data_IF_345319979953
#
_entry.id   IF_345319979953
#
_cell.length_a   1.000
_cell.length_b   1.000
_cell.length_c   1.000
_cell.angle_alpha   90.00
_cell.angle_beta   90.00
_cell.angle_gamma   90.00
#
_symmetry.space_group_name_H-M   'P 1'
#
loop_
_entity.id
_entity.type
_entity.pdbx_description
1 polymer ?
#
# COMPACT_ATOMS: atom_id res chain seq x y z
N UNK A 1 34.16 68.92 28.56
CA UNK A 1 33.26 68.46 28.38
C UNK A 1 33.69 66.76 28.05
N UNK A 2 33.33 65.73 28.72
CA UNK A 2 33.77 64.43 28.79
C UNK A 2 32.11 63.63 28.56
N UNK A 3 32.44 63.03 26.82
CA UNK A 3 30.78 62.70 26.33
C UNK A 3 31.29 61.11 26.92
N UNK A 4 30.12 60.39 27.54
CA UNK A 4 30.14 58.89 27.92
C UNK A 4 29.42 58.36 27.18
N UNK A 5 29.91 57.09 26.55
CA UNK A 5 29.86 56.19 25.38
C UNK A 5 28.98 55.34 25.91
N UNK A 6 28.00 55.30 26.17
CA UNK A 6 26.86 54.31 26.36
C UNK A 6 27.05 52.75 25.55
N UNK A 7 27.47 51.81 26.11
CA UNK A 7 27.26 50.95 25.72
C UNK A 7 26.05 49.58 25.69
N UNK A 8 25.43 49.44 24.34
CA UNK A 8 24.62 48.87 24.51
C UNK A 8 24.68 47.48 24.15
N UNK A 9 24.63 46.33 25.06
CA UNK A 9 24.31 44.93 25.11
C UNK A 9 23.58 44.73 23.97
N UNK A 10 23.02 44.02 22.88
CA UNK A 10 22.15 43.34 22.55
C UNK A 10 22.41 41.73 22.81
N UNK A 11 21.87 41.20 24.01
CA UNK A 11 21.30 40.03 24.16
C UNK A 11 20.70 38.89 22.89
N UNK A 12 21.08 38.79 22.25
CA UNK A 12 20.53 37.58 20.80
C UNK A 12 20.12 36.19 21.50
N UNK A 13 18.76 36.44 22.30
CA UNK A 13 18.01 34.94 22.71
C UNK A 13 17.47 33.85 21.58
N UNK A 14 18.60 33.81 21.28
CA UNK A 14 18.94 32.29 20.32
C UNK A 14 17.48 31.69 21.17
N UNK A 15 16.56 31.63 20.26
CA UNK A 15 14.90 30.14 20.38
C UNK A 15 15.94 29.36 19.57
N UNK A 16 16.52 28.10 20.00
CA UNK A 16 16.26 26.79 19.23
C UNK A 16 15.16 26.45 19.96
N UNK A 17 14.79 26.30 18.60
CA UNK A 17 12.94 25.49 18.21
C UNK A 17 13.69 23.98 17.83
N UNK A 18 13.42 23.40 18.98
CA UNK A 18 13.51 21.77 19.28
C UNK A 18 12.06 21.36 18.41
N UNK A 19 12.39 21.20 17.57
CA UNK A 19 11.49 20.31 16.16
C UNK A 19 11.21 19.22 17.32
N UNK A 20 10.30 18.30 17.94
CA UNK A 20 10.04 17.71 18.69
C UNK A 20 9.13 16.94 16.93
N UNK A 21 10.55 15.97 17.16
CA UNK A 21 10.25 14.61 16.01
C UNK A 21 8.91 13.81 16.34
N UNK A 22 7.87 14.29 15.82
CA UNK A 22 6.42 13.16 16.05
C UNK A 22 6.67 12.11 15.78
N UNK A 23 7.18 10.87 17.08
CA UNK A 23 7.67 9.65 16.60
C UNK A 23 5.79 9.15 16.18
N UNK A 24 5.75 7.89 15.65
CA UNK A 24 4.66 7.01 15.82
C UNK A 24 4.22 6.42 16.66
N UNK A 25 2.86 6.58 17.53
CA UNK A 25 2.60 5.97 19.18
C UNK A 25 2.27 4.80 18.76
N UNK A 26 3.36 4.00 19.99
CA UNK A 26 2.72 2.94 20.31
C UNK A 26 1.85 2.36 21.01
N UNK A 27 1.25 1.04 21.32
CA UNK A 27 0.36 1.06 22.34
C UNK A 27 -0.31 2.04 23.21
N UNK A 28 1.37 1.69 24.22
CA UNK A 28 0.64 2.40 25.29
C UNK A 28 0.36 3.88 25.42
N UNK A 29 0.81 4.85 24.51
CA UNK A 29 0.59 5.74 24.07
C UNK A 29 -0.87 6.66 23.19
N UNK A 30 -1.00 5.14 22.29
CA UNK A 30 -2.33 4.96 22.06
C UNK A 30 -3.67 4.99 23.10
N UNK A 31 -3.25 4.07 24.06
CA UNK A 31 -4.19 3.78 25.32
C UNK A 31 -4.67 4.50 26.07
N UNK A 32 -3.13 5.33 26.13
CA UNK A 32 -3.36 6.52 27.23
C UNK A 32 -3.90 7.88 26.57
N UNK A 33 -3.88 8.42 25.42
CA UNK A 33 -4.33 9.27 24.40
C UNK A 33 -5.56 8.61 24.34
N UNK A 34 -5.89 7.44 24.30
CA UNK A 34 -7.63 7.12 23.88
C UNK A 34 -7.90 6.87 22.24
N UNK A 35 -6.53 7.06 21.55
CA UNK A 35 -7.18 7.15 20.16
C UNK A 35 -5.66 7.07 19.26
N UNK A 36 -6.19 5.80 18.05
CA UNK A 36 -5.69 5.11 16.42
C UNK A 36 -6.03 6.11 15.51
N UNK A 37 -4.75 6.76 15.59
CA UNK A 37 -5.22 7.12 14.34
C UNK A 37 -4.22 6.58 12.71
N UNK A 38 -5.34 5.81 12.40
CA UNK A 38 -4.47 5.58 10.83
C UNK A 38 -4.97 6.10 9.49
N UNK A 39 -4.14 5.91 8.67
CA UNK A 39 -4.18 6.71 6.85
C UNK A 39 -5.39 6.18 6.31
N UNK A 40 -6.24 5.75 5.43
CA UNK A 40 -6.21 4.84 4.18
C UNK A 40 -6.26 6.03 3.07
N UNK A 41 -6.08 5.05 2.21
CA UNK A 41 -6.01 5.63 0.31
C UNK A 41 -7.36 5.80 0.04
N UNK A 42 -8.06 6.67 -1.07
CA UNK A 42 -9.13 7.34 -1.18
C UNK A 42 -9.29 6.56 -2.91
N UNK A 43 -8.30 5.93 -3.14
CA UNK A 43 -8.98 5.21 -5.13
C UNK A 43 -7.80 4.44 -5.18
N UNK A 44 -8.06 3.27 -4.53
CA UNK A 44 -7.42 1.76 -4.58
C UNK A 44 -8.80 0.52 -4.80
N UNK A 45 -9.50 0.91 -5.70
CA UNK A 45 -10.38 -0.35 -5.50
C UNK A 45 -9.85 -1.68 -6.07
N UNK A 46 -10.23 -3.16 -5.08
CA UNK A 46 -11.28 -2.96 -4.30
C UNK A 46 -11.12 -2.48 -2.67
N UNK A 47 -10.04 -2.70 -2.53
CA UNK A 47 -8.89 -1.86 -0.94
C UNK A 47 -9.68 -1.14 -0.23
N UNK A 48 -9.81 0.40 -1.28
CA UNK A 48 -9.43 1.48 -0.54
C UNK A 48 -10.34 2.71 -2.01
N UNK A 49 -11.88 2.85 -1.75
CA UNK A 49 -12.02 3.97 -2.63
C UNK A 49 -13.36 4.61 -1.90
N UNK A 50 -13.38 5.78 -3.10
CA UNK A 50 -14.60 7.11 -2.76
C UNK A 50 -15.54 6.22 -3.51
N UNK A 51 -16.86 6.05 -2.53
CA UNK A 51 -18.05 5.46 -3.48
C UNK A 51 -19.27 6.71 -2.83
N UNK A 52 -19.82 7.05 -4.06
CA UNK A 52 -20.48 8.43 -3.93
C UNK A 52 -20.42 9.53 -2.94
N UNK A 53 -19.04 9.50 -2.64
CA UNK A 53 -18.22 10.67 -1.63
C UNK A 53 -18.23 9.94 -0.07
N UNK A 54 -18.28 8.29 -0.58
CA UNK A 54 -18.30 8.11 1.11
C UNK A 54 -16.88 7.08 1.02
N UNK A 55 -16.25 6.98 2.07
CA UNK A 55 -15.04 5.68 2.03
C UNK A 55 -16.10 4.06 1.69
N UNK A 56 -15.60 3.37 1.13
CA UNK A 56 -15.82 1.76 1.04
C UNK A 56 -14.72 1.15 0.37
N UNK A 57 -14.84 -0.63 0.34
CA UNK A 57 -13.76 -1.05 0.14
C UNK A 57 -13.75 -2.32 1.23
N UNK A 58 -12.83 -3.16 0.81
CA UNK A 58 -12.54 -4.43 1.98
C UNK A 58 -11.73 -3.32 3.52
N UNK A 59 -11.15 -3.12 2.97
CA UNK A 59 -10.34 -1.86 4.31
C UNK A 59 -11.41 -0.82 5.25
N UNK A 60 -12.64 -0.75 4.08
CA UNK A 60 -13.54 0.07 5.21
C UNK A 60 -14.37 -0.53 6.58
N UNK A 61 -14.53 -2.29 5.74
CA UNK A 61 -15.52 -3.27 6.45
C UNK A 61 -14.09 -3.75 7.51
N UNK A 62 -12.53 -4.08 7.35
CA UNK A 62 -11.74 -3.98 8.50
C UNK A 62 -11.69 -2.79 9.63
N UNK A 63 -12.07 -1.88 9.13
CA UNK A 63 -11.85 -0.53 9.96
C UNK A 63 -13.03 -0.58 10.97
N UNK A 64 -14.22 -1.26 10.53
CA UNK A 64 -15.34 -1.34 11.45
C UNK A 64 -15.52 -2.84 12.29
N UNK A 65 -15.30 -3.19 11.55
CA UNK A 65 -14.24 -4.61 12.61
C UNK A 65 -13.59 -4.08 13.62
N UNK A 66 -12.60 -3.85 13.21
CA UNK A 66 -11.15 -2.96 14.08
C UNK A 66 -11.84 -1.96 15.44
N UNK A 67 -13.08 -1.16 14.68
CA UNK A 67 -13.59 -0.70 15.62
C UNK A 67 -14.57 -1.20 16.96
N UNK A 68 -14.76 -2.19 16.53
CA UNK A 68 -15.39 -3.22 17.28
C UNK A 68 -14.93 -3.86 18.34
N UNK A 69 -13.76 -4.35 17.97
CA UNK A 69 -12.48 -4.64 18.29
C UNK A 69 -11.47 -3.92 19.66
N UNK A 70 -11.57 -2.92 18.96
CA UNK A 70 -10.58 -1.90 19.52
C UNK A 70 -11.24 -1.26 21.44
N UNK A 71 -10.61 -1.35 22.19
CA UNK A 71 -11.01 -0.51 23.49
C UNK A 71 -10.73 0.97 23.77
N UNK A 72 -10.00 1.32 22.39
CA UNK A 72 -10.26 2.81 22.26
C UNK A 72 -10.57 3.58 20.78
N UNK A 73 -10.76 4.72 20.52
CA UNK A 73 -11.37 5.24 18.93
C UNK A 73 -10.07 4.55 18.18
N UNK A 74 -10.88 4.68 17.12
CA UNK A 74 -9.92 4.36 15.18
C UNK A 74 -10.20 5.47 14.62
N UNK A 75 -9.66 6.72 14.81
CA UNK A 75 -9.95 7.91 13.33
C UNK A 75 -9.28 7.36 12.06
N UNK A 76 -10.06 7.91 11.36
CA UNK A 76 -9.23 7.96 9.70
C UNK A 76 -9.57 9.12 9.33
N UNK A 77 -8.47 9.29 8.39
CA UNK A 77 -7.78 9.87 7.57
C UNK A 77 -7.64 9.77 6.29
N UNK A 78 -8.22 10.51 4.96
CA UNK A 78 -8.32 9.20 3.24
C UNK A 78 -7.74 10.00 3.25
N UNK A 79 -6.18 9.80 2.38
CA UNK A 79 -5.45 10.62 1.70
C UNK A 79 -5.27 9.95 0.08
N UNK A 80 -4.61 10.80 -0.45
CA UNK A 80 -4.09 9.97 -1.89
C UNK A 80 -2.79 9.34 -1.32
N UNK A 81 -2.60 8.37 -2.28
CA UNK A 81 -1.66 7.03 -2.13
C UNK A 81 -0.23 7.83 -1.81
N UNK A 82 -0.07 8.88 -2.96
CA UNK A 82 1.52 9.94 -2.90
C UNK A 82 1.38 10.80 -1.42
N UNK A 83 2.60 9.90 -0.44
CA UNK A 83 2.78 10.64 0.32
C UNK A 83 1.94 9.96 1.71
N UNK A 84 1.09 9.18 1.77
CA UNK A 84 0.72 8.13 3.08
C UNK A 84 1.78 7.69 3.11
N UNK A 85 2.45 6.81 2.84
CA UNK A 85 3.70 5.68 3.52
C UNK A 85 4.41 6.93 4.57
N UNK A 86 5.07 7.74 3.70
CA UNK A 86 5.60 9.06 4.43
C UNK A 86 5.06 9.66 5.99
N UNK A 87 4.09 9.82 5.75
CA UNK A 87 3.18 10.18 6.53
C UNK A 87 2.49 9.44 7.88
N UNK A 88 2.76 8.42 7.96
CA UNK A 88 3.01 7.48 8.64
C UNK A 88 4.36 7.34 9.07
N UNK A 89 5.55 6.83 8.24
CA UNK A 89 6.63 6.57 8.75
C UNK A 89 7.20 7.96 9.16
N UNK A 90 6.51 9.09 9.24
CA UNK A 90 7.00 10.31 10.60
C UNK A 90 6.09 10.67 11.56
N UNK A 91 5.54 9.39 12.03
CA UNK A 91 4.29 9.83 12.69
C UNK A 91 3.12 10.72 13.31
N UNK A 92 2.81 11.02 11.86
CA UNK A 92 1.53 11.63 12.07
C UNK A 92 0.20 10.91 11.68
N UNK A 93 0.48 9.53 11.54
CA UNK A 93 -0.32 8.50 11.66
C UNK A 93 0.48 7.14 12.21
N UNK A 94 -0.60 6.62 13.02
CA UNK A 94 0.40 5.85 13.44
C UNK A 94 0.31 4.24 13.03
N UNK A 95 -0.66 4.03 11.35
CA UNK A 95 -0.45 2.65 10.46
C UNK A 95 -0.99 3.48 9.68
N UNK A 96 -0.97 2.64 8.63
CA UNK A 96 -1.99 2.65 7.33
C UNK A 96 -3.06 0.88 7.28
N UNK A 97 -4.17 1.66 7.13
CA UNK A 97 -5.04 0.49 6.55
C UNK A 97 -5.10 0.53 4.83
N UNK A 98 -4.59 0.08 3.90
CA UNK A 98 -4.46 0.30 2.89
C UNK A 98 -3.79 -0.89 2.36
N UNK A 99 -4.76 -1.00 1.18
CA UNK A 99 -3.49 -1.73 0.01
C UNK A 99 -2.34 -2.04 -0.59
N UNK A 100 -1.65 -1.99 0.67
CA UNK A 100 0.13 -2.31 0.99
C UNK A 100 0.30 -3.49 0.66
N UNK A 101 1.48 -3.38 -0.39
CA UNK A 101 2.51 -4.91 -0.87
C UNK A 101 4.10 -4.89 0.08
N UNK A 102 4.33 -5.90 0.54
CA UNK A 102 5.45 -6.08 1.24
C UNK A 102 6.02 -5.96 0.19
N UNK A 103 7.53 -4.92 0.56
CA UNK A 103 8.79 -4.93 -0.12
C UNK A 103 9.92 -4.90 0.46
N UNK A 104 10.81 -5.57 0.35
CA UNK A 104 12.22 -5.10 0.52
C UNK A 104 12.58 -3.47 1.42
N UNK A 105 12.09 -2.57 0.25
CA UNK A 105 12.71 -1.10 0.70
C UNK A 105 11.37 -0.70 1.52
N UNK A 106 10.30 -0.93 1.84
CA UNK A 106 9.11 -1.27 2.92
C UNK A 106 9.55 -1.42 4.41
N UNK A 107 10.15 -3.05 4.35
CA UNK A 107 10.75 -3.37 5.23
C UNK A 107 11.78 -2.82 5.99
N UNK A 108 12.38 -1.32 5.87
CA UNK A 108 13.64 -0.86 5.96
C UNK A 108 12.83 0.24 7.36
N UNK A 109 11.65 0.59 6.82
CA UNK A 109 10.87 1.67 7.70
C UNK A 109 9.73 0.82 8.31
N UNK A 110 8.91 -0.09 8.11
CA UNK A 110 7.76 -0.39 8.19
C UNK A 110 8.18 -1.87 8.89
N UNK A 111 7.60 -2.48 9.81
CA UNK A 111 6.84 -3.53 10.31
C UNK A 111 5.45 -4.07 9.63
N UNK A 112 5.40 -5.30 9.34
CA UNK A 112 3.58 -5.56 9.01
C UNK A 112 3.04 -6.60 9.49
N UNK A 113 1.84 -6.36 9.64
CA UNK A 113 0.69 -7.34 10.27
C UNK A 113 0.82 -8.71 9.46
N UNK A 114 0.19 -9.63 10.03
CA UNK A 114 -0.21 -10.82 9.07
C UNK A 114 -1.01 -10.53 7.98
N UNK A 115 -0.47 -11.18 6.86
CA UNK A 115 -1.09 -10.75 5.55
C UNK A 115 -2.75 -10.88 5.59
N UNK A 116 -3.07 -10.60 4.95
CA UNK A 116 -4.58 -10.78 4.89
C UNK A 116 -5.13 -10.72 2.97
N UNK A 117 -3.80 -10.26 2.11
CA UNK A 117 -4.39 -11.20 0.65
C UNK A 117 -3.27 -11.76 0.37
N UNK A 118 -3.36 -12.51 -0.69
CA UNK A 118 -1.81 -11.95 -1.74
C UNK A 118 -1.75 -11.32 -2.90
N UNK A 119 -0.38 -10.87 -2.76
CA UNK A 119 -0.17 -9.66 -4.04
C UNK A 119 0.31 -10.05 -4.89
N UNK A 120 0.06 -10.32 -6.45
CA UNK A 120 0.82 -11.42 -7.33
C UNK A 120 0.58 -10.46 -8.60
N UNK A 121 0.90 -10.12 -9.05
CA UNK A 121 0.86 -9.36 -10.00
C UNK A 121 0.41 -9.68 -11.32
N UNK A 122 -0.35 -8.73 -12.15
CA UNK A 122 -0.90 -9.25 -13.49
C UNK A 122 -0.56 -8.22 -14.42
N UNK A 123 -0.66 -8.12 -15.54
CA UNK A 123 -0.94 -6.82 -16.67
C UNK A 123 -2.28 -7.13 -17.12
N UNK A 124 -2.78 -5.60 -16.94
CA UNK A 124 -3.91 -5.81 -17.54
C UNK A 124 -4.30 -4.76 -19.24
N UNK A 125 -4.67 -5.38 -19.87
CA UNK A 125 -4.72 -4.95 -21.65
C UNK A 125 -6.18 -4.35 -22.08
N UNK A 126 -5.67 -3.97 -23.03
CA UNK A 126 -7.75 -3.61 -23.58
C UNK A 126 -8.42 -4.80 -24.05
N UNK A 127 -9.95 -4.69 -24.03
CA UNK A 127 -10.29 -6.05 -24.51
C UNK A 127 -10.09 -6.20 -25.59
N UNK A 128 -10.13 -7.01 -26.34
CA UNK A 128 -9.90 -7.41 -27.80
C UNK A 128 -9.11 -7.49 -28.06
N UNK A 129 -7.68 -6.55 -27.30
CA UNK A 129 -6.13 -6.35 -28.42
C UNK A 129 -5.77 -7.68 -27.96
N UNK A 130 -5.22 -8.38 -29.20
CA UNK A 130 -5.07 -9.70 -29.59
C UNK A 130 -3.28 -9.67 -29.68
N UNK A 131 -2.90 -8.54 -29.77
CA UNK A 131 -1.02 -8.26 -29.54
C UNK A 131 -0.25 -8.99 -28.18
N UNK A 132 -1.04 -9.03 -26.93
CA UNK A 132 -0.29 -8.96 -25.97
C UNK A 132 -1.00 -10.08 -25.54
N UNK A 133 -0.38 -11.30 -25.41
CA UNK A 133 -1.07 -12.82 -24.89
C UNK A 133 0.02 -13.34 -24.15
N UNK A 134 1.73 -12.82 -24.38
CA UNK A 134 2.59 -13.78 -24.10
C UNK A 134 2.94 -12.74 -23.09
N UNK A 135 4.39 -12.74 -21.92
CA UNK A 135 5.30 -11.90 -22.14
C UNK A 135 6.38 -11.64 -22.94
N UNK A 136 6.30 -12.26 -23.95
CA UNK A 136 7.46 -11.61 -24.54
C UNK A 136 6.78 -10.71 -25.88
N UNK A 137 5.16 -9.92 -25.52
CA UNK A 137 4.31 -9.53 -26.53
C UNK A 137 4.33 -7.88 -26.13
N UNK A 138 5.30 -8.19 -24.72
CA UNK A 138 5.71 -6.96 -23.89
C UNK A 138 6.16 -6.24 -23.82
N UNK A 139 7.32 -6.76 -24.82
CA UNK A 139 8.59 -6.17 -25.16
C UNK A 139 8.47 -4.94 -26.00
N UNK A 140 9.34 -3.92 -25.52
CA UNK A 140 9.28 -2.44 -25.89
C UNK A 140 7.82 -1.53 -25.56
N UNK A 141 6.92 -2.65 -25.58
CA UNK A 141 5.60 -2.08 -24.66
C UNK A 141 5.50 -0.67 -23.57
N UNK A 142 4.80 0.04 -23.87
CA UNK A 142 4.18 1.05 -23.03
C UNK A 142 3.81 0.68 -22.00
N UNK A 143 4.15 0.32 -20.65
CA UNK A 143 3.62 0.28 -18.95
C UNK A 143 3.06 1.59 -18.13
N UNK A 144 1.79 1.49 -17.65
CA UNK A 144 1.66 2.48 -17.20
C UNK A 144 1.74 1.39 -15.52
N UNK A 145 1.74 2.32 -14.33
CA UNK A 145 1.47 1.94 -12.91
C UNK A 145 1.68 3.35 -12.08
N UNK A 146 1.18 3.02 -10.73
CA UNK A 146 1.10 4.16 -10.04
C UNK A 146 2.30 4.28 -9.51
N UNK A 147 2.42 5.96 -9.67
CA UNK A 147 3.95 6.31 -8.29
C UNK A 147 4.10 5.74 -7.16
N UNK A 148 5.61 5.58 -6.76
CA UNK A 148 5.50 4.65 -5.75
C UNK A 148 4.95 3.94 -4.77
N UNK A 149 4.34 2.51 -6.03
CA UNK A 149 3.97 1.49 -5.97
C UNK A 149 4.72 0.54 -5.73
N UNK A 150 4.43 -0.44 -5.33
CA UNK A 150 5.40 -1.97 -4.90
C UNK A 150 6.11 -2.15 -5.78
N UNK A 151 5.08 -2.24 -7.44
CA UNK A 151 5.44 -2.52 -8.32
C UNK A 151 6.74 -1.90 -8.82
N UNK A 152 7.14 -0.69 -8.91
CA UNK A 152 8.61 -0.28 -9.17
C UNK A 152 9.63 -0.93 -8.67
N UNK A 153 9.49 -1.21 -7.13
CA UNK A 153 10.25 -2.33 -6.82
C UNK A 153 10.14 -3.72 -7.42
N UNK A 154 9.36 -3.99 -8.10
CA UNK A 154 9.72 -5.49 -8.56
C UNK A 154 9.66 -5.25 -9.93
N UNK A 155 10.07 -4.23 -10.67
CA UNK A 155 9.79 -4.27 -11.78
C UNK A 155 11.09 -4.70 -12.76
N UNK A 156 11.88 -4.99 -11.90
CA UNK A 156 13.22 -5.74 -12.08
C UNK A 156 13.25 -7.66 -12.82
N UNK A 157 11.72 -8.09 -11.91
CA UNK A 157 11.67 -9.29 -12.68
C UNK A 157 10.69 -9.62 -13.42
N UNK A 158 9.45 -8.34 -14.02
CA UNK A 158 9.13 -8.31 -15.49
C UNK A 158 10.27 -7.85 -16.35
N UNK A 159 11.15 -7.06 -16.01
CA UNK A 159 12.45 -6.89 -17.19
C UNK A 159 13.14 -8.76 -17.29
N UNK A 160 13.35 -9.19 -15.84
CA UNK A 160 14.51 -10.25 -16.72
C UNK A 160 13.23 -11.60 -17.35
N UNK A 161 11.99 -11.71 -17.27
CA UNK A 161 10.86 -12.19 -17.61
C UNK A 161 10.94 -12.35 -19.13
N UNK A 162 10.80 -10.47 -19.18
CA UNK A 162 10.91 -9.92 -20.42
C UNK A 162 12.47 -10.30 -21.87
N UNK A 163 13.41 -9.96 -20.73
CA UNK A 163 14.99 -10.75 -21.40
C UNK A 163 15.09 -11.79 -21.49
N UNK A 164 14.28 -12.61 -20.83
CA UNK A 164 14.35 -14.60 -21.13
C UNK A 164 14.52 -14.74 -22.61
N UNK A 165 13.00 -13.82 -22.98
CA UNK A 165 12.40 -13.88 -24.61
C UNK A 165 13.41 -13.19 -25.63
N UNK A 166 14.31 -12.82 -24.93
CA UNK A 166 15.04 -11.55 -25.93
C UNK A 166 14.52 -10.57 -26.14
N UNK A 167 13.55 -10.09 -25.52
CA UNK A 167 13.08 -8.80 -25.27
C UNK A 167 13.58 -7.97 -24.49
N UNK A 168 13.07 -6.40 -24.23
CA UNK A 168 13.51 -5.40 -23.56
C UNK A 168 12.41 -4.58 -22.93
N UNK A 169 12.33 -4.33 -21.61
CA UNK A 169 11.12 -3.31 -20.95
C UNK A 169 10.83 -2.26 -22.07
N UNK A 170 9.94 -2.16 -22.00
CA UNK A 170 9.33 -0.64 -22.61
C UNK A 170 9.83 0.91 -21.36
N UNK A 171 8.55 1.80 -22.01
CA UNK A 171 8.72 2.80 -21.50
C UNK A 171 7.91 2.70 -20.53
N UNK A 172 8.37 2.79 -19.00
CA UNK A 172 7.41 2.78 -17.43
C UNK A 172 6.82 4.70 -17.84
N UNK A 173 5.53 4.27 -17.36
CA UNK A 173 4.97 5.78 -17.15
C UNK A 173 4.45 5.80 -15.64
N UNK A 174 4.60 6.56 -14.68
CA UNK A 174 4.10 6.55 -13.67
C UNK A 174 3.02 7.80 -13.43
N UNK A 175 1.54 7.03 -12.71
CA UNK A 175 0.75 7.80 -12.11
C UNK A 175 0.47 8.61 -10.97
N UNK A 176 -0.16 9.44 -10.65
CA UNK A 176 -0.59 9.61 -9.71
C UNK A 176 -1.72 8.68 -8.91
N UNK A 177 -2.56 8.26 -9.65
CA UNK A 177 -3.54 7.16 -9.47
C UNK A 177 -3.89 6.02 -10.32
N UNK A 178 -4.07 4.45 -10.00
CA UNK A 178 -4.53 3.86 -10.93
C UNK A 178 -5.52 4.26 -11.64
N UNK A 179 -6.85 4.51 -11.50
CA UNK A 179 -7.69 4.85 -12.64
C UNK A 179 -7.04 5.99 -13.81
N UNK A 180 -6.21 6.90 -13.27
CA UNK A 180 -5.87 7.84 -14.46
C UNK A 180 -4.78 7.05 -15.53
N UNK A 181 -4.10 5.67 -14.76
CA UNK A 181 -3.25 5.02 -16.03
C UNK A 181 -4.04 4.09 -16.57
N UNK A 182 -5.56 3.17 -15.83
CA UNK A 182 -6.99 3.06 -16.83
C UNK A 182 -7.51 3.69 -17.77
N UNK A 183 -7.53 4.99 -17.54
CA UNK A 183 -8.11 5.84 -18.67
C UNK A 183 -7.11 6.31 -19.84
N UNK A 184 -5.83 6.12 -19.58
CA UNK A 184 -5.33 6.57 -20.75
C UNK A 184 -4.77 4.76 -21.52
N UNK A 185 -4.31 3.99 -20.54
CA UNK A 185 -4.52 2.14 -21.15
C UNK A 185 -6.01 2.28 -22.31
N UNK A 186 -7.15 2.43 -21.73
CA UNK A 186 -8.16 3.23 -22.68
C UNK A 186 -8.06 3.59 -23.58
N UNK A 187 -7.62 5.09 -23.77
CA UNK A 187 -7.32 5.76 -24.50
C UNK A 187 -6.03 5.33 -25.49
N UNK A 188 -5.68 4.20 -25.47
CA UNK A 188 -4.32 4.06 -25.89
C UNK A 188 -2.92 4.66 -26.23
N UNK A 189 -2.90 5.55 -24.70
CA UNK A 189 -2.07 5.90 -24.53
C UNK A 189 -0.62 5.12 -23.91
N UNK A 190 -1.35 3.85 -23.23
CA UNK A 190 -0.43 2.95 -22.84
C UNK A 190 -0.67 1.78 -23.42
N UNK A 191 0.11 0.70 -23.66
CA UNK A 191 0.03 -0.60 -23.98
C UNK A 191 -0.61 -1.54 -22.93
N UNK A 192 -0.01 -1.41 -21.81
CA UNK A 192 -0.67 -1.95 -20.71
C UNK A 192 -0.50 -1.48 -19.68
N UNK A 193 -1.35 -1.74 -18.11
CA UNK A 193 -1.23 -2.02 -16.77
C UNK A 193 -0.55 -3.10 -15.65
N UNK A 194 -0.06 -2.76 -14.96
CA UNK A 194 0.36 -3.68 -14.09
C UNK A 194 -0.43 -3.03 -12.52
N UNK A 195 -1.27 -4.34 -12.36
CA UNK A 195 -1.71 -3.94 -10.78
C UNK A 195 -1.61 -5.72 -9.99
N UNK A 196 -2.16 -5.89 -8.74
CA UNK A 196 -2.17 -6.78 -8.23
C UNK A 196 -3.55 -7.47 -8.45
N UNK A 197 -3.70 -8.93 -8.75
CA UNK A 197 -4.63 -9.77 -9.30
C UNK A 197 -6.18 -9.63 -8.60
N UNK A 198 -6.03 -8.74 -7.02
CA UNK A 198 -7.10 -8.63 -7.02
C UNK A 198 -7.86 -7.63 -7.26
N UNK A 199 -7.23 -6.44 -7.63
CA UNK A 199 -7.98 -5.03 -8.53
C UNK A 199 -7.89 -5.31 -9.83
N UNK A 200 -6.89 -6.04 -10.88
CA UNK A 200 -7.08 -6.44 -11.98
C UNK A 200 -8.47 -7.31 -12.01
N UNK A 201 -9.03 -8.48 -11.56
CA UNK A 201 -10.05 -9.03 -11.19
C UNK A 201 -11.29 -8.23 -11.15
N UNK A 202 -11.28 -7.39 -10.15
CA UNK A 202 -12.30 -6.21 -9.92
C UNK A 202 -12.33 -5.29 -11.55
N UNK A 203 -11.92 -4.50 -11.50
CA UNK A 203 -11.21 -3.89 -12.92
C UNK A 203 -11.98 -4.49 -14.06
N UNK A 204 -11.79 -5.63 -13.99
CA UNK A 204 -11.94 -6.29 -15.27
C UNK A 204 -13.72 -7.18 -15.16
N UNK A 205 -14.06 -7.31 -14.10
CA UNK A 205 -15.34 -7.68 -14.02
C UNK A 205 -16.30 -6.43 -14.12
N UNK A 206 -15.64 -4.98 -13.41
CA UNK A 206 -16.29 -3.83 -13.66
C UNK A 206 -16.69 -3.31 -15.44
N UNK A 207 -15.31 -3.65 -15.67
CA UNK A 207 -15.99 -2.79 -17.44
C UNK A 207 -15.12 -4.11 -18.26
N UNK A 208 -16.03 -5.09 -18.55
CA UNK A 208 -15.24 -6.31 -19.44
C UNK A 208 -15.13 -6.28 -20.73
N UNK A 209 -16.05 -4.91 -21.11
CA UNK A 209 -15.78 -4.33 -22.31
C UNK A 209 -14.83 -3.71 -23.28
N UNK A 210 -14.21 -3.27 -21.57
CA UNK A 210 -13.38 -1.94 -21.88
C UNK A 210 -11.45 -2.67 -21.49
N UNK A 211 -11.36 -3.75 -20.60
CA UNK A 211 -10.29 -4.36 -20.34
C UNK A 211 -10.59 -6.40 -20.46
N UNK A 212 -9.18 -6.27 -20.60
CA UNK A 212 -8.51 -7.74 -20.48
C UNK A 212 -7.72 -8.26 -18.98
N UNK A 213 -7.29 -9.19 -18.23
CA UNK A 213 -7.19 -9.41 -17.86
C UNK A 213 -5.65 -10.12 -18.66
N UNK A 214 -4.39 -9.84 -18.31
CA UNK A 214 -3.38 -10.82 -19.18
C UNK A 214 -2.43 -11.88 -18.32
N UNK A 215 -1.17 -12.04 -18.24
CA UNK A 215 -0.40 -13.33 -17.68
C UNK A 215 0.12 -11.99 -15.92
N UNK A 216 0.97 -13.29 -15.39
CA UNK A 216 1.41 -12.90 -14.11
C UNK A 216 2.82 -12.32 -14.56
N UNK A 217 3.22 -11.12 -13.57
CA UNK A 217 4.32 -10.41 -14.38
C UNK A 217 5.61 -10.47 -13.30
N UNK A 218 5.22 -10.97 -11.80
CA UNK A 218 5.96 -11.22 -10.79
C UNK A 218 5.88 -12.36 -10.22
N UNK A 219 6.85 -12.73 -9.40
CA UNK A 219 6.37 -13.89 -8.02
C UNK A 219 5.45 -13.57 -7.35
N UNK A 220 5.05 -14.35 -6.25
CA UNK A 220 3.86 -13.96 -4.99
C UNK A 220 4.49 -13.07 -3.97
N UNK A 221 3.19 -12.72 -3.82
CA UNK A 221 3.35 -11.21 -2.54
C UNK A 221 2.32 -11.70 -1.79
N UNK A 222 2.90 -10.63 -0.74
CA UNK A 222 1.79 -10.21 0.25
C UNK A 222 1.16 -9.09 0.44
N UNK A 223 -0.65 -8.47 0.93
CA UNK A 223 -0.91 -7.71 1.27
C UNK A 223 -0.93 -7.74 2.48
N UNK A 224 -0.21 -6.27 3.42
CA UNK A 224 -0.32 -6.72 4.88
C UNK A 224 -0.52 -5.25 5.26
N UNK A 225 -1.00 -4.58 6.22
CA UNK A 225 -0.83 -3.35 7.11
C UNK A 225 0.92 -2.51 7.32
N UNK A 226 1.27 -1.38 6.98
CA UNK A 226 2.65 -1.11 7.23
C UNK A 226 2.14 -0.07 8.60
N UNK A 227 3.39 -0.90 9.86
CA UNK A 227 2.94 -0.02 10.96
C UNK A 227 4.70 0.07 11.41
N UNK A 228 5.23 1.50 11.62
CA UNK A 228 6.31 1.96 11.83
C UNK A 228 7.40 1.17 12.65
N UNK A 229 8.35 0.46 12.80
CA UNK A 229 9.36 -0.45 13.16
C UNK A 229 9.50 -0.35 15.26
N UNK A 230 9.22 0.92 15.64
CA UNK A 230 9.38 1.93 16.78
C UNK A 230 8.12 1.38 17.40
N UNK A 231 6.68 0.85 16.84
CA UNK A 231 5.74 0.57 17.23
C UNK A 231 5.24 -1.00 17.42
N UNK A 232 6.00 -1.83 18.21
CA UNK A 232 6.13 -3.27 18.23
C UNK A 232 5.03 -3.66 18.84
N UNK A 233 4.58 -2.89 20.29
CA UNK A 233 3.17 -3.40 20.71
C UNK A 233 1.90 -3.08 20.03
N UNK A 234 1.54 -1.64 19.47
CA UNK A 234 0.90 -1.53 17.93
C UNK A 234 0.82 -2.96 16.93
N UNK A 235 2.08 -3.68 16.58
CA UNK A 235 2.02 -4.84 15.78
C UNK A 235 1.86 -6.07 16.32
N UNK A 236 1.90 -6.25 17.65
CA UNK A 236 1.70 -7.46 18.53
C UNK A 236 -0.08 -7.37 18.40
N UNK A 237 -0.54 -6.10 19.03
CA UNK A 237 -1.77 -5.82 18.87
C UNK A 237 -2.70 -6.15 17.51
N UNK A 238 -2.85 -5.69 16.79
CA UNK A 238 -2.90 -5.57 15.48
C UNK A 238 -2.55 -7.11 14.66
N UNK A 239 -1.67 -8.09 14.86
CA UNK A 239 -1.13 -9.43 14.77
C UNK A 239 -2.36 -10.03 15.55
N UNK A 240 -3.07 -9.65 17.20
CA UNK A 240 -3.67 -10.45 17.68
C UNK A 240 -5.43 -10.07 16.82
N UNK A 241 -5.70 -9.21 16.30
CA UNK A 241 -6.57 -8.44 15.29
C UNK A 241 -7.17 -8.98 14.45
N UNK A 242 -5.99 -9.29 13.61
CA UNK A 242 -5.96 -10.28 12.45
C UNK A 242 -6.14 -11.64 12.24
N UNK A 243 -5.34 -11.94 13.49
CA UNK A 243 -5.91 -13.35 13.71
C UNK A 243 -6.92 -14.41 14.17
N UNK A 244 -7.85 -12.92 15.38
CA UNK A 244 -9.17 -13.18 15.66
C UNK A 244 -9.97 -13.13 14.42
N UNK A 245 -10.09 -12.12 13.29
CA UNK A 245 -10.84 -12.13 12.13
C UNK A 245 -10.75 -12.88 11.30
N UNK A 246 -9.47 -13.88 11.30
CA UNK A 246 -9.24 -15.51 10.62
C UNK A 246 -9.92 -16.38 11.25
N UNK A 247 -10.06 -16.59 12.82
CA UNK A 247 -10.43 -17.41 13.88
C UNK A 247 -11.90 -17.70 13.79
N UNK A 248 -12.24 -16.19 13.70
CA UNK A 248 -13.75 -15.70 13.74
C UNK A 248 -14.71 -16.33 12.14
N UNK A 249 -13.95 -16.27 11.13
CA UNK A 249 -14.65 -16.55 9.95
C UNK A 249 -14.41 -15.38 9.20
N UNK A 250 -14.64 -14.07 10.12
CA UNK A 250 -14.82 -12.64 9.02
C UNK A 250 -14.06 -12.42 8.32
N UNK A 251 -12.74 -12.79 8.04
CA UNK A 251 -11.36 -12.50 7.23
C UNK A 251 -11.94 -12.82 5.86
N UNK A 252 -12.09 -14.01 6.00
CA UNK A 252 -12.80 -15.46 4.75
C UNK A 252 -14.14 -14.58 4.11
N UNK A 253 -14.85 -13.91 5.19
CA UNK A 253 -16.09 -13.49 4.69
C UNK A 253 -16.08 -12.21 4.12
N UNK A 254 -15.18 -11.85 4.18
CA UNK A 254 -14.66 -9.95 3.75
C UNK A 254 -13.73 -10.45 2.49
N UNK A 255 -12.97 -10.91 2.39
CA UNK A 255 -12.13 -11.70 1.25
C UNK A 255 -13.19 -12.06 -0.51
N UNK A 256 -14.24 -12.91 0.69
CA UNK A 256 -14.99 -13.72 -0.36
C UNK A 256 -16.02 -12.58 -0.62
N UNK A 257 -16.42 -11.58 0.03
CA UNK A 257 -17.32 -10.09 -0.31
C UNK A 257 -16.83 -9.45 -1.55
N UNK A 258 -14.84 -8.82 -1.14
CA UNK A 258 -14.14 -8.16 -2.06
C UNK A 258 -13.39 -8.77 -3.10
N UNK A 259 -13.00 -9.62 -2.71
CA UNK A 259 -12.41 -10.30 -4.02
C UNK A 259 -13.01 -11.82 -4.46
N UNK A 260 -14.30 -11.76 -3.99
CA UNK A 260 -14.13 -12.84 -4.86
C UNK A 260 -14.27 -14.43 -4.42
N UNK A 261 -13.11 -14.60 -3.59
CA UNK A 261 -12.35 -15.56 -3.14
C UNK A 261 -11.61 -15.25 -1.78
N UNK A 262 -11.11 -16.80 -1.43
CA UNK A 262 -10.39 -16.39 0.25
C UNK A 262 -8.81 -17.33 0.29
N UNK A 263 -8.08 -16.97 1.24
CA UNK A 263 -6.84 -17.24 1.25
C UNK A 263 -6.65 -17.90 2.35
N UNK A 264 -6.66 -19.08 2.30
CA UNK A 264 -7.01 -20.21 3.47
C UNK A 264 -5.08 -19.77 4.41
N UNK A 265 -4.06 -19.90 2.95
CA UNK A 265 -2.65 -20.58 3.74
C UNK A 265 -1.98 -19.06 3.70
N UNK A 266 -2.17 -18.36 4.67
CA UNK A 266 -1.48 -16.86 4.73
C UNK A 266 -0.76 -16.91 5.60
N UNK A 267 0.47 -16.58 5.91
CA UNK A 267 0.73 -16.36 7.04
C UNK A 267 0.01 -15.81 8.29
N UNK A 268 0.15 -16.59 9.44
CA UNK A 268 -0.16 -15.85 10.72
C UNK A 268 0.39 -15.36 11.54
N UNK A 269 2.00 -15.19 11.47
CA UNK A 269 2.64 -14.60 11.73
C UNK A 269 3.16 -12.73 11.02
N UNK A 270 3.42 -11.74 12.01
CA UNK A 270 3.61 -10.35 11.15
C UNK A 270 5.14 -10.39 10.74
N UNK A 271 5.31 -10.04 9.19
CA UNK A 271 6.60 -9.70 9.08
C UNK A 271 7.31 -8.51 8.97
N UNK A 272 8.66 -9.16 9.41
CA UNK A 272 9.39 -7.63 9.94
C UNK A 272 10.73 -7.58 9.23
N UNK A 273 11.08 -8.97 8.63
CA UNK A 273 12.69 -8.21 7.54
C UNK A 273 12.19 -9.06 6.15
N UNK A 274 13.13 -8.64 5.54
CA UNK A 274 13.41 -9.26 4.09
C UNK A 274 12.85 -10.46 3.62
N UNK A 275 14.74 -11.06 4.76
CA UNK A 275 14.63 -12.62 4.86
C UNK A 275 13.25 -13.33 5.04
N UNK A 276 12.62 -12.76 6.45
CA UNK A 276 11.36 -14.08 6.24
C UNK A 276 10.29 -13.45 5.33
N UNK A 277 10.25 -12.24 4.47
CA UNK A 277 9.18 -12.04 3.57
C UNK A 277 9.56 -13.29 1.67
N UNK A 278 11.20 -13.39 1.92
CA UNK A 278 11.48 -13.95 0.83
C UNK A 278 11.32 -15.38 0.93
N UNK A 279 11.47 -15.62 2.39
CA UNK A 279 11.30 -17.22 2.36
C UNK A 279 9.52 -17.58 2.50
N UNK A 280 9.25 -16.86 2.99
CA UNK A 280 7.74 -16.68 2.98
C UNK A 280 6.70 -16.77 1.63
N UNK A 281 7.93 -16.53 0.64
CA UNK A 281 7.19 -15.75 -0.82
C UNK A 281 7.81 -16.87 -1.61
N UNK A 282 8.45 -17.68 -1.33
CA UNK A 282 9.25 -19.19 -2.05
C UNK A 282 10.65 -18.68 -2.89
N UNK A 283 11.21 -17.46 -2.39
CA UNK A 283 12.09 -16.47 -3.19
C UNK A 283 13.45 -17.03 -2.53
#
# INVERSE_FOLDING_TARGET
MKKTMGSYYLAAIMAMTFSLQVAAADLPEIEKSGTLKVATEDDYAPFNFMNNGNADGFNKDMLAALREYAKFNVTQSILPWTGLLAAVSTGQYDMALTGAVVTDERLNVFNFTPPWASAQHYFVKRAGDNSLNTIADLSGKKVGLQAGSALLARLPELKAMIEKSGGKLGPVVEYPSYPEAYADLANKRLDYVINVVISVNDLVKAKPKVFAKGLAVSGPGYMAWPIPKNSPELLAYMTKFINHMRETGKLAELQKKWFGETYDDLPTEPITSAAQFHKLAGQ
#
